data_IF_334373068970
#
_entry.id   IF_334373068970
#
_cell.length_a   1.000
_cell.length_b   1.000
_cell.length_c   1.000
_cell.angle_alpha   90.00
_cell.angle_beta   90.00
_cell.angle_gamma   90.00
#
_symmetry.space_group_name_H-M   'P 1'
#
loop_
_entity.id
_entity.type
_entity.pdbx_description
1 polymer ?
#
# COMPACT_ATOMS: atom_id res chain seq x y z
N UNK A 1 53.10 28.11 14.49
CA UNK A 1 53.57 27.12 13.84
C UNK A 1 52.92 26.02 14.40
N UNK A 2 51.55 25.94 13.89
CA UNK A 2 50.40 24.61 13.97
C UNK A 2 49.01 25.15 13.47
N UNK A 3 49.28 25.58 12.67
CA UNK A 3 48.64 25.67 10.88
C UNK A 3 48.71 24.72 9.66
N UNK A 4 48.41 23.36 10.08
CA UNK A 4 48.44 22.00 9.37
C UNK A 4 47.97 21.07 9.86
N UNK A 5 47.09 20.71 10.37
CA UNK A 5 45.99 19.87 11.11
C UNK A 5 44.27 19.42 10.69
N UNK A 6 43.74 20.23 9.19
CA UNK A 6 42.62 20.70 9.10
C UNK A 6 42.37 19.84 7.85
N UNK A 7 43.49 19.28 7.34
CA UNK A 7 43.44 18.72 5.53
C UNK A 7 43.36 17.54 5.34
N UNK A 8 43.53 16.27 6.69
CA UNK A 8 43.80 15.39 6.57
C UNK A 8 42.71 14.09 7.47
N UNK A 9 41.63 14.87 6.82
CA UNK A 9 40.46 14.03 6.97
C UNK A 9 39.14 14.22 5.58
N UNK A 10 39.91 14.85 4.52
CA UNK A 10 39.50 15.39 3.40
C UNK A 10 39.30 14.10 2.34
N UNK A 11 39.98 13.20 2.77
CA UNK A 11 40.01 11.66 1.61
C UNK A 11 40.13 10.46 2.53
N UNK A 12 38.94 10.00 2.12
CA UNK A 12 38.93 8.41 1.92
C UNK A 12 37.35 8.05 2.88
N UNK A 13 35.92 8.75 2.33
CA UNK A 13 34.65 7.72 1.92
C UNK A 13 34.69 7.99 0.44
N UNK A 14 34.04 6.87 -0.29
CA UNK A 14 33.89 6.70 -1.52
C UNK A 14 32.12 7.60 -1.64
N UNK A 15 32.26 8.44 -2.73
CA UNK A 15 30.75 8.85 -2.95
C UNK A 15 30.13 7.18 -2.98
N UNK A 16 29.37 6.62 -2.16
CA UNK A 16 28.15 6.11 -2.69
C UNK A 16 27.11 5.83 -3.54
N UNK A 17 27.15 6.31 -4.68
CA UNK A 17 25.79 6.73 -5.81
C UNK A 17 25.21 5.51 -4.94
N UNK A 18 23.67 5.50 -4.92
CA UNK A 18 22.50 4.99 -4.02
C UNK A 18 22.50 4.59 -2.86
N UNK A 19 22.86 5.01 -1.30
CA UNK A 19 22.02 5.00 -0.62
C UNK A 19 20.19 6.06 -0.66
N UNK A 20 19.01 5.14 -1.24
CA UNK A 20 18.07 5.76 -1.42
C UNK A 20 18.07 5.94 0.13
N UNK A 21 17.20 7.08 0.24
CA UNK A 21 16.67 7.38 1.52
C UNK A 21 15.59 6.82 2.11
N UNK A 22 15.03 5.36 1.31
CA UNK A 22 13.82 4.77 1.86
C UNK A 22 14.96 3.71 2.87
N UNK A 23 16.36 3.15 2.98
CA UNK A 23 17.28 2.88 3.54
C UNK A 23 16.89 3.17 5.20
N UNK A 24 16.73 4.04 5.48
CA UNK A 24 16.78 5.11 6.19
C UNK A 24 15.35 5.72 6.67
N UNK A 25 14.54 5.00 6.44
CA UNK A 25 13.02 5.52 6.89
C UNK A 25 12.54 5.33 8.12
N UNK A 26 11.98 6.42 8.91
CA UNK A 26 11.87 6.54 10.10
C UNK A 26 10.41 6.56 10.15
N UNK A 27 10.15 5.88 11.52
CA UNK A 27 8.54 6.32 11.99
C UNK A 27 7.97 7.71 12.56
N UNK A 28 7.18 8.15 11.85
CA UNK A 28 6.36 9.31 11.93
C UNK A 28 5.40 9.40 12.47
N UNK A 29 4.44 8.18 12.43
CA UNK A 29 3.14 8.40 13.84
C UNK A 29 3.01 6.62 13.61
N UNK A 30 2.62 6.06 15.21
CA UNK A 30 2.48 4.78 15.10
C UNK A 30 1.49 4.80 16.38
N UNK A 31 0.25 4.39 16.23
CA UNK A 31 -1.07 4.63 17.33
C UNK A 31 -1.75 3.18 17.18
N UNK A 32 -2.04 2.53 18.23
CA UNK A 32 -2.12 1.42 18.46
C UNK A 32 -3.65 1.27 19.65
N UNK A 33 -5.25 1.21 19.46
CA UNK A 33 -6.06 0.82 20.59
C UNK A 33 -6.88 -0.47 20.18
N UNK A 34 -6.25 -1.28 21.65
CA UNK A 34 -7.32 -2.74 21.42
C UNK A 34 -8.13 -2.67 22.57
N UNK A 35 -9.29 -2.67 22.32
CA UNK A 35 -10.67 -3.01 23.10
C UNK A 35 -11.06 -4.40 23.28
N UNK A 36 -12.02 -4.77 23.51
CA UNK A 36 -13.07 -5.92 23.58
C UNK A 36 -12.94 -5.75 22.73
N UNK A 37 -13.93 -5.32 21.88
CA UNK A 37 -14.70 -5.25 20.62
C UNK A 37 -14.03 -5.15 19.03
N UNK A 38 -12.40 -5.22 19.63
CA UNK A 38 -11.53 -5.20 18.45
C UNK A 38 -10.70 -3.91 18.45
N UNK A 39 -10.22 -3.63 17.36
CA UNK A 39 -8.42 -2.60 17.10
C UNK A 39 -8.52 -1.94 16.42
N UNK A 40 -7.70 -0.84 16.55
CA UNK A 40 -7.25 0.16 15.64
C UNK A 40 -5.54 0.33 15.57
N UNK A 41 -5.43 0.22 14.26
CA UNK A 41 -3.87 0.45 14.62
C UNK A 41 -3.48 1.63 13.35
N UNK A 42 -2.26 2.27 13.26
CA UNK A 42 -1.81 3.45 12.11
C UNK A 42 -0.56 3.37 12.21
N UNK A 43 0.02 3.35 11.20
CA UNK A 43 1.62 3.73 10.75
C UNK A 43 1.67 4.26 10.25
N UNK A 44 2.81 5.42 10.75
CA UNK A 44 3.45 6.28 9.16
C UNK A 44 4.85 6.44 9.13
N UNK A 45 5.51 6.51 8.15
CA UNK A 45 6.89 6.43 7.85
C UNK A 45 7.38 7.67 7.31
N UNK A 46 8.72 8.18 7.23
CA UNK A 46 9.16 8.92 6.65
C UNK A 46 9.52 8.97 5.12
N UNK A 47 9.41 7.87 4.56
CA UNK A 47 9.56 7.62 3.18
C UNK A 47 7.89 7.45 2.50
N UNK A 48 7.01 7.73 3.44
CA UNK A 48 6.11 7.66 2.55
C UNK A 48 4.72 6.99 2.97
N UNK A 49 5.42 5.76 3.70
CA UNK A 49 4.84 4.25 3.93
C UNK A 49 3.60 4.91 4.93
N UNK A 50 2.14 4.40 4.12
CA UNK A 50 1.32 4.74 5.39
C UNK A 50 0.29 3.50 5.51
N UNK A 51 -0.36 2.87 6.32
CA UNK A 51 -0.89 1.83 7.02
C UNK A 51 -1.96 2.37 7.84
N UNK A 52 -3.32 1.65 7.69
CA UNK A 52 -3.99 1.77 8.65
C UNK A 52 -5.07 0.54 8.69
N UNK A 53 -5.45 0.40 9.73
CA UNK A 53 -6.03 -1.25 10.32
C UNK A 53 -7.12 -1.32 11.06
N UNK A 54 -8.23 -1.51 11.28
CA UNK A 54 -9.39 -1.63 11.78
C UNK A 54 -9.87 -3.22 11.59
N UNK A 55 -9.64 -3.70 13.29
CA UNK A 55 -9.96 -5.19 13.10
C UNK A 55 -11.69 -5.50 13.98
N UNK A 56 -11.94 -6.22 13.78
CA UNK A 56 -13.41 -6.46 14.89
C UNK A 56 -13.14 -7.78 15.85
N UNK A 57 -13.90 -7.94 16.78
CA UNK A 57 -14.12 -9.16 17.99
C UNK A 57 -14.05 -10.64 17.22
N UNK A 58 -14.19 -10.22 15.60
CA UNK A 58 -14.97 -11.60 14.96
C UNK A 58 -13.79 -12.29 14.07
N UNK A 59 -12.86 -11.32 14.21
CA UNK A 59 -11.38 -11.44 13.42
C UNK A 59 -11.53 -10.85 12.00
N UNK A 60 -12.52 -10.09 11.53
CA UNK A 60 -12.60 -9.74 10.14
C UNK A 60 -11.61 -8.48 10.42
N UNK A 61 -11.15 -8.03 9.44
CA UNK A 61 -9.82 -6.70 9.43
C UNK A 61 -9.91 -6.26 7.91
N UNK A 62 -10.40 -4.94 8.65
CA UNK A 62 -10.18 -3.65 6.73
C UNK A 62 -9.13 -2.66 7.29
N UNK A 63 -8.64 -2.80 5.73
CA UNK A 63 -7.03 -1.89 6.44
C UNK A 63 -6.93 -1.37 5.02
N UNK A 64 -6.02 -0.50 4.85
CA UNK A 64 -5.37 0.52 3.60
C UNK A 64 -3.69 0.14 4.27
N UNK A 65 -3.10 0.26 2.67
CA UNK A 65 -1.61 0.21 2.80
C UNK A 65 -1.18 1.41 1.17
N UNK A 66 -0.20 2.31 1.33
CA UNK A 66 0.42 2.75 0.44
C UNK A 66 1.46 3.16 0.85
N UNK A 67 2.46 3.53 -0.31
CA UNK A 67 3.46 4.15 -0.44
C UNK A 67 3.70 4.74 -1.57
N UNK A 68 5.12 5.41 -1.95
CA UNK A 68 5.42 6.07 -2.99
C UNK A 68 6.41 5.60 -3.88
N UNK A 69 6.07 5.28 -4.99
CA UNK A 69 7.24 4.78 -6.16
C UNK A 69 8.43 5.99 -6.24
N UNK A 70 9.48 5.38 -7.24
CA UNK A 70 10.72 6.45 -6.94
C UNK A 70 10.32 7.45 -8.13
N UNK A 71 9.30 6.89 -9.26
CA UNK A 71 8.49 7.86 -10.04
C UNK A 71 7.57 8.87 -9.27
N UNK A 72 7.19 9.34 -8.19
CA UNK A 72 6.51 9.97 -7.21
C UNK A 72 4.94 9.90 -7.39
N UNK A 73 5.19 8.17 -7.84
CA UNK A 73 3.62 7.94 -7.62
C UNK A 73 2.71 7.21 -6.43
N UNK A 74 1.61 7.84 -5.94
CA UNK A 74 1.56 6.88 -4.64
C UNK A 74 0.69 5.45 -5.06
N UNK A 75 1.11 4.50 -4.70
CA UNK A 75 0.54 3.39 -4.36
C UNK A 75 -0.36 3.30 -3.75
N UNK A 76 -1.67 2.69 -3.51
CA UNK A 76 -2.66 2.29 -2.82
C UNK A 76 -3.64 1.07 -2.69
N UNK A 77 -3.37 0.34 -1.90
CA UNK A 77 -4.19 -1.27 -1.59
C UNK A 77 -5.16 -0.87 -0.49
N UNK A 78 -6.51 -1.09 -0.43
CA UNK A 78 -7.15 -1.22 0.43
C UNK A 78 -8.05 -2.85 0.62
N UNK A 79 -7.72 -3.02 1.91
CA UNK A 79 -8.28 -4.94 1.72
C UNK A 79 -9.70 -4.96 2.84
N UNK A 80 -10.42 -5.93 2.55
CA UNK A 80 -11.30 -6.81 3.57
C UNK A 80 -10.71 -8.28 3.54
N UNK A 81 -10.96 -8.38 5.08
CA UNK A 81 -10.44 -10.09 5.39
C UNK A 81 -11.40 -10.23 6.20
N UNK A 82 -11.89 -11.41 5.76
CA UNK A 82 -13.20 -11.72 6.25
C UNK A 82 -13.11 -13.26 6.27
N UNK A 83 -14.06 -14.81 6.52
CA UNK A 83 -14.35 -15.76 6.35
C UNK A 83 -14.04 -16.03 4.88
N UNK A 84 -14.34 -15.17 3.79
CA UNK A 84 -13.67 -15.19 2.76
C UNK A 84 -12.54 -15.09 2.08
N UNK A 85 -12.04 -14.78 3.20
CA UNK A 85 -10.24 -14.20 2.52
C UNK A 85 -10.20 -13.14 2.66
N UNK A 86 -8.70 -13.20 2.35
CA UNK A 86 -8.26 -11.91 1.86
C UNK A 86 -8.66 -11.08 0.47
N UNK A 87 -9.42 -10.23 0.62
CA UNK A 87 -9.85 -9.65 -0.27
C UNK A 87 -9.00 -7.93 -1.05
N UNK A 88 -8.27 -7.65 -1.64
CA UNK A 88 -7.79 -6.30 -1.82
C UNK A 88 -7.92 -6.27 -2.96
N UNK A 89 -8.01 -4.41 -3.27
CA UNK A 89 -8.79 -3.57 -4.10
C UNK A 89 -7.86 -2.25 -4.26
N UNK A 90 -7.45 -2.32 -5.59
CA UNK A 90 -6.23 -1.32 -6.06
C UNK A 90 -5.89 -1.21 -7.71
N UNK A 91 -5.57 0.05 -8.03
CA UNK A 91 -5.42 0.30 -9.12
C UNK A 91 -4.47 -0.68 -9.81
N UNK A 92 -3.49 -1.22 -9.62
CA UNK A 92 -2.19 -1.91 -9.73
C UNK A 92 -2.31 -3.34 -9.59
N UNK A 93 -3.69 -3.86 -9.10
CA UNK A 93 -4.16 -5.05 -8.84
C UNK A 93 -4.00 -6.01 -10.59
N UNK A 94 -3.64 -6.78 -10.47
CA UNK A 94 -4.56 -7.86 -11.82
C UNK A 94 -5.73 -7.73 -11.88
N UNK A 95 -6.39 -7.35 -13.02
CA UNK A 95 -7.73 -7.35 -13.63
C UNK A 95 -7.90 -8.33 -14.03
N UNK A 96 -9.13 -9.30 -13.61
CA UNK A 96 -9.92 -10.42 -14.88
C UNK A 96 -9.77 -9.64 -16.28
N UNK A 97 -9.63 -10.43 -17.42
CA UNK A 97 -9.21 -10.11 -18.17
C UNK A 97 -10.79 -9.92 -18.81
N UNK A 98 -11.40 -8.60 -19.77
CA UNK A 98 -12.81 -8.56 -20.43
C UNK A 98 -13.29 -9.90 -20.56
N UNK A 99 -14.58 -9.35 -20.51
CA UNK A 99 -15.68 -10.55 -21.13
C UNK A 99 -15.70 -10.22 -22.24
N UNK A 100 -15.76 -11.60 -23.46
CA UNK A 100 -15.59 -12.05 -24.38
C UNK A 100 -16.87 -10.92 -25.23
N UNK A 101 -16.55 -10.24 -26.41
CA UNK A 101 -17.66 -9.86 -27.18
C UNK A 101 -18.84 -10.56 -27.31
N UNK A 102 -18.79 -12.05 -27.63
CA UNK A 102 -19.79 -12.85 -27.96
C UNK A 102 -20.86 -12.61 -26.38
N UNK A 103 -20.50 -12.92 -25.68
CA UNK A 103 -20.75 -13.41 -24.07
C UNK A 103 -21.69 -11.90 -23.51
N UNK A 104 -21.01 -10.94 -23.78
CA UNK A 104 -21.82 -9.07 -24.02
C UNK A 104 -23.08 -9.06 -24.99
N UNK A 105 -22.82 -9.06 -25.63
CA UNK A 105 -23.71 -9.50 -27.02
C UNK A 105 -24.87 -10.39 -26.32
N UNK A 106 -24.96 -11.43 -25.87
CA UNK A 106 -26.04 -12.30 -25.51
C UNK A 106 -26.19 -11.82 -24.28
N UNK A 107 -25.57 -11.36 -23.07
CA UNK A 107 -26.56 -10.72 -22.09
C UNK A 107 -26.90 -9.27 -22.44
N UNK A 108 -26.94 -8.34 -23.75
CA UNK A 108 -27.11 -7.64 -23.70
C UNK A 108 -28.50 -7.67 -24.70
N UNK A 109 -28.56 -8.92 -25.81
CA UNK A 109 -29.99 -9.34 -25.95
C UNK A 109 -30.77 -10.09 -24.79
N UNK A 110 -30.37 -10.86 -24.00
CA UNK A 110 -31.49 -11.78 -22.84
C UNK A 110 -31.96 -10.64 -21.99
N UNK A 111 -31.45 -9.19 -21.80
CA UNK A 111 -31.59 -8.09 -21.39
C UNK A 111 -32.80 -7.21 -22.08
N UNK A 112 -32.26 -7.37 -23.34
CA UNK A 112 -33.27 -6.25 -23.72
C UNK A 112 -34.60 -7.74 -24.31
N UNK A 113 -34.83 -8.52 -24.34
CA UNK A 113 -35.80 -9.26 -24.52
C UNK A 113 -35.88 -10.57 -23.19
N UNK A 114 -36.59 -9.70 -21.73
CA UNK A 114 -37.19 -9.97 -20.83
C UNK A 114 -38.64 -11.11 -21.18
N UNK A 115 -38.31 -12.32 -20.91
CA UNK A 115 -38.89 -13.94 -20.50
C UNK A 115 -39.92 -13.35 -19.76
N UNK A 116 -41.25 -12.76 -20.25
CA UNK A 116 -42.62 -13.01 -19.49
C UNK A 116 -42.81 -14.59 -19.40
N UNK A 117 -43.53 -14.75 -18.08
CA UNK A 117 -43.80 -15.83 -17.85
C UNK A 117 -45.03 -15.95 -18.54
#
# INVERSE_FOLDING_TARGET
TFQLLICTIVGLAAAFPGQSEDVNAEVISRSEDVRPDGFTANLETTNGIKEERVGDEHGNIKGSFSYETPEQETIQITYVADENGYQPTGAHLPTPPPIPAEIQRALEWIAAHPHSE
#
